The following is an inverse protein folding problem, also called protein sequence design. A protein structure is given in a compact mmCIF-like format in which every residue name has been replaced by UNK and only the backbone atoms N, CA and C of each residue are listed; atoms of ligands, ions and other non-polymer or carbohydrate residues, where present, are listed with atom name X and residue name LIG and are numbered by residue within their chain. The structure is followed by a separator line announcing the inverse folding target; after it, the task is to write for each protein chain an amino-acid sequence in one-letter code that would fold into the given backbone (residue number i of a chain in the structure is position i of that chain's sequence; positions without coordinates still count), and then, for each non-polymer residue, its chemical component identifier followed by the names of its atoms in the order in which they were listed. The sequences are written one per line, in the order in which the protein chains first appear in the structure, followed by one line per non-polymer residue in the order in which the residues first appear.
data_IF_855813845043
#
_entry.id   IF_855813845043
#
_cell.length_a   1.000
_cell.length_b   1.000
_cell.length_c   1.000
_cell.angle_alpha   90.00
_cell.angle_beta   90.00
_cell.angle_gamma   90.00
#
_symmetry.space_group_name_H-M   'P 1'
#
loop_
_entity.id
_entity.type
_entity.pdbx_description
1 polymer ?
#
# COMPACT_ATOMS: atom_id res chain seq x y z
N UNK A 1 -15.54 1.98 10.88
CA UNK A 1 -16.01 1.37 9.65
C UNK A 1 -17.44 -0.05 9.96
N UNK A 2 -18.39 0.59 9.70
CA UNK A 2 -19.28 -0.58 9.78
C UNK A 2 -19.71 -1.28 8.34
N UNK A 3 -19.84 -2.92 8.26
CA UNK A 3 -20.33 -3.49 7.33
C UNK A 3 -21.22 -4.45 7.60
N UNK A 4 -22.62 -4.38 7.06
CA UNK A 4 -23.65 -5.07 6.84
C UNK A 4 -23.67 -6.70 6.29
N UNK A 5 -24.04 -7.73 6.52
CA UNK A 5 -24.08 -8.86 5.65
C UNK A 5 -25.58 -9.51 6.35
N UNK A 6 -26.05 -9.88 5.42
CA UNK A 6 -27.31 -11.06 5.58
C UNK A 6 -26.90 -12.09 5.50
N UNK A 7 -27.49 -12.70 6.78
CA UNK A 7 -27.41 -14.54 7.20
C UNK A 7 -28.68 -14.78 7.11
N UNK A 8 -28.43 -15.94 6.29
CA UNK A 8 -29.59 -17.19 6.34
C UNK A 8 -29.31 -18.08 7.64
N UNK A 9 -30.92 -17.96 8.26
CA UNK A 9 -30.97 -18.63 9.68
C UNK A 9 -31.83 -19.97 9.41
N UNK A 10 -32.56 -20.68 10.42
CA UNK A 10 -33.38 -21.46 10.04
C UNK A 10 -34.75 -20.71 10.49
N UNK A 11 -35.15 -19.09 11.17
CA UNK A 11 -36.27 -18.69 11.37
C UNK A 11 -36.44 -17.46 10.07
N UNK A 12 -35.39 -17.51 8.92
CA UNK A 12 -35.66 -16.33 7.55
C UNK A 12 -33.97 -15.53 7.84
N UNK A 13 -34.17 -14.78 6.75
CA UNK A 13 -32.85 -13.61 7.08
C UNK A 13 -32.65 -12.75 7.84
N UNK A 14 -31.35 -12.37 8.21
CA UNK A 14 -31.13 -11.38 9.23
C UNK A 14 -29.89 -10.43 8.98
N UNK A 15 -30.34 -9.38 8.59
CA UNK A 15 -29.33 -8.72 8.62
C UNK A 15 -27.94 -7.89 9.71
N UNK A 16 -26.96 -8.79 9.83
CA UNK A 16 -26.36 -8.35 10.76
C UNK A 16 -25.01 -6.99 10.49
N UNK A 17 -25.17 -6.30 11.57
CA UNK A 17 -24.28 -4.75 11.24
C UNK A 17 -23.33 -4.98 12.14
N UNK A 18 -22.15 -4.82 11.56
CA UNK A 18 -20.64 -4.73 12.34
C UNK A 18 -20.58 -3.50 12.28
N UNK A 19 -20.18 -3.21 13.70
CA UNK A 19 -19.60 -1.93 14.07
C UNK A 19 -18.45 -2.13 14.02
N UNK A 20 -17.38 -0.65 13.73
CA UNK A 20 -16.19 -0.52 13.67
C UNK A 20 -15.28 -1.84 12.98
N UNK A 21 -13.95 -1.40 13.56
CA UNK A 21 -12.91 -2.55 13.03
C UNK A 21 -13.01 -3.82 13.67
N UNK A 22 -13.21 -4.82 13.11
CA UNK A 22 -13.62 -6.49 13.67
C UNK A 22 -12.11 -6.80 13.49
N UNK A 23 -11.98 -7.07 14.78
CA UNK A 23 -11.13 -8.62 14.81
C UNK A 23 -10.76 -9.78 14.24
N UNK A 24 -10.03 -10.41 13.73
CA UNK A 24 -10.23 -11.64 13.55
C UNK A 24 -10.55 -12.35 14.62
N UNK A 25 -11.33 -13.54 14.33
CA UNK A 25 -12.06 -14.60 15.45
C UNK A 25 -13.08 -13.96 16.56
N UNK A 26 -13.63 -12.97 16.52
CA UNK A 26 -14.49 -12.05 17.14
C UNK A 26 -16.12 -12.64 17.16
N UNK A 27 -16.42 -12.97 17.86
CA UNK A 27 -17.91 -13.84 18.17
C UNK A 27 -18.91 -12.72 18.62
N UNK A 28 -19.83 -12.64 17.67
CA UNK A 28 -21.28 -12.07 17.66
C UNK A 28 -21.88 -12.60 17.78
N UNK A 29 -22.82 -12.47 19.01
CA UNK A 29 -24.23 -13.14 19.96
C UNK A 29 -25.29 -12.50 19.41
N UNK A 30 -26.30 -13.18 18.51
CA UNK A 30 -27.46 -12.79 18.22
C UNK A 30 -28.46 -13.34 19.49
N UNK A 31 -29.46 -12.96 20.26
CA UNK A 31 -30.21 -13.08 21.05
C UNK A 31 -31.58 -13.90 20.50
N UNK A 32 -31.94 -14.86 20.90
CA UNK A 32 -32.99 -15.48 20.74
C UNK A 32 -33.25 -16.23 19.08
N UNK A 33 -32.51 -16.01 18.23
CA UNK A 33 -32.31 -16.43 16.82
C UNK A 33 -31.70 -18.17 16.66
N UNK A 34 -31.14 -18.65 17.52
CA UNK A 34 -30.26 -19.89 17.25
C UNK A 34 -31.51 -20.89 17.51
N UNK A 35 -31.63 -21.88 17.86
CA UNK A 35 -32.33 -22.80 17.66
C UNK A 35 -33.67 -23.08 18.89
N UNK A 36 -34.60 -23.47 18.70
CA UNK A 36 -35.92 -23.66 19.48
C UNK A 36 -35.76 -25.09 21.12
N UNK A 37 -35.54 -24.04 21.90
CA UNK A 37 -35.57 -25.58 22.86
C UNK A 37 -37.06 -25.83 22.81
N UNK A 38 -36.63 -27.37 22.93
CA UNK A 38 -37.73 -28.31 22.93
C UNK A 38 -38.82 -28.44 24.32
N UNK A 39 -40.22 -28.02 24.03
CA UNK A 39 -41.23 -28.22 24.51
C UNK A 39 -41.86 -26.65 24.86
N UNK A 40 -40.51 -25.53 24.35
CA UNK A 40 -40.86 -23.68 24.43
C UNK A 40 -41.22 -23.15 23.91
N UNK A 41 -41.43 -22.04 23.93
CA UNK A 41 -41.77 -20.78 22.66
C UNK A 41 -40.45 -20.08 23.20
N UNK A 42 -39.48 -20.56 23.65
CA UNK A 42 -37.79 -19.85 23.39
C UNK A 42 -36.98 -20.72 22.43
N UNK A 43 -36.15 -19.74 22.02
CA UNK A 43 -35.14 -19.90 21.49
C UNK A 43 -33.56 -19.68 21.67
N UNK A 44 -32.60 -20.06 21.61
CA UNK A 44 -31.67 -19.92 22.15
C UNK A 44 -30.62 -19.17 21.40
N UNK A 45 -29.34 -18.81 20.90
CA UNK A 45 -28.68 -17.70 20.49
C UNK A 45 -27.68 -17.97 19.52
N UNK A 46 -28.00 -17.61 18.55
CA UNK A 46 -26.96 -17.53 16.91
C UNK A 46 -25.41 -16.55 17.74
N UNK A 47 -24.39 -17.72 16.93
CA UNK A 47 -23.20 -16.96 17.36
C UNK A 47 -22.89 -17.15 16.13
N UNK A 48 -22.14 -16.02 15.95
CA UNK A 48 -21.59 -15.69 14.46
C UNK A 48 -20.06 -15.24 14.96
N UNK A 49 -19.31 -16.38 13.70
CA UNK A 49 -17.85 -16.15 14.20
C UNK A 49 -17.31 -15.48 13.08
N UNK A 50 -16.63 -14.59 13.14
CA UNK A 50 -16.04 -13.57 11.42
C UNK A 50 -14.66 -14.01 11.94
N UNK A 51 -14.10 -14.31 10.79
CA UNK A 51 -12.96 -14.33 10.38
C UNK A 51 -12.56 -13.38 9.09
N UNK A 52 -11.37 -12.56 8.80
CA UNK A 52 -11.03 -11.57 8.32
C UNK A 52 -9.63 -12.20 7.56
N UNK A 53 -10.06 -12.29 6.24
CA UNK A 53 -8.94 -13.18 5.24
C UNK A 53 -8.24 -11.76 4.42
N UNK A 54 -6.91 -11.58 4.61
CA UNK A 54 -6.19 -10.96 4.14
C UNK A 54 -5.94 -11.70 2.76
N UNK A 55 -5.78 -11.46 1.58
CA UNK A 55 -4.72 -11.31 0.77
C UNK A 55 -3.61 -11.70 0.72
N UNK A 56 -2.91 -12.92 0.97
CA UNK A 56 -0.81 -13.15 1.01
C UNK A 56 -0.87 -13.28 -0.58
N UNK A 57 -1.12 -13.27 -1.44
CA UNK A 57 -1.21 -13.05 -2.56
C UNK A 57 -2.08 -12.23 -3.67
N UNK A 58 -1.00 -11.05 -4.42
CA UNK A 58 -1.44 -10.21 -5.29
C UNK A 58 -2.62 -11.38 -6.12
N UNK A 59 -3.67 -10.59 -6.67
CA UNK A 59 -4.12 -11.27 -7.73
C UNK A 59 -3.40 -11.25 -9.22
N UNK A 60 -4.15 -12.33 -10.47
CA UNK A 60 -3.45 -12.03 -11.67
C UNK A 60 -3.42 -10.29 -12.59
N UNK A 61 -4.43 -10.12 -12.22
CA UNK A 61 -4.60 -8.38 -12.78
C UNK A 61 -3.63 -7.65 -12.12
N UNK A 62 -3.52 -7.83 -10.67
CA UNK A 62 -2.45 -7.11 -10.13
C UNK A 62 -0.83 -7.20 -10.48
N UNK A 63 -0.76 -8.69 -10.81
CA UNK A 63 0.64 -9.16 -11.01
C UNK A 63 0.85 -8.69 -12.62
N UNK A 64 -0.09 -8.64 -13.44
CA UNK A 64 0.14 -8.05 -14.77
C UNK A 64 0.45 -6.77 -14.54
N UNK A 65 0.38 -6.04 -14.06
CA UNK A 65 1.12 -4.61 -13.77
C UNK A 65 2.77 -4.23 -13.25
N UNK A 66 2.98 -5.69 -12.32
CA UNK A 66 4.27 -5.97 -11.99
C UNK A 66 4.97 -6.31 -12.68
N UNK A 67 4.34 -7.58 -13.58
CA UNK A 67 5.13 -8.96 -14.42
C UNK A 67 5.53 -8.00 -15.88
N UNK A 68 6.97 -6.92 -15.65
CA UNK A 68 8.02 -6.79 -16.90
C UNK A 68 7.99 -7.64 -17.52
N UNK A 69 7.71 -7.49 -19.15
CA UNK A 69 8.26 -8.16 -20.24
C UNK A 69 9.86 -8.58 -20.15
N UNK A 70 10.46 -8.04 -19.38
CA UNK A 70 11.64 -8.08 -18.91
C UNK A 70 12.22 -9.38 -18.09
N UNK A 71 12.65 -10.20 -19.30
CA UNK A 71 12.85 -11.70 -18.22
C UNK A 71 14.09 -11.40 -17.18
N UNK A 72 14.29 -12.16 -16.06
CA UNK A 72 15.09 -12.38 -15.10
C UNK A 72 14.62 -10.24 -14.32
N UNK A 73 13.98 -9.98 -14.54
CA UNK A 73 14.02 -8.32 -14.18
C UNK A 73 13.96 -8.89 -11.94
N UNK A 74 15.16 -8.47 -11.36
CA UNK A 74 15.38 -8.37 -10.49
C UNK A 74 15.88 -7.04 -9.50
N UNK A 75 16.22 -6.90 -8.48
CA UNK A 75 16.56 -6.06 -7.56
C UNK A 75 18.40 -6.46 -7.79
N UNK A 76 19.38 -5.77 -7.99
CA UNK A 76 20.62 -6.35 -6.94
C UNK A 76 20.92 -6.53 -5.84
N UNK A 77 20.15 -6.05 -4.86
CA UNK A 77 20.05 -6.56 -3.58
C UNK A 77 19.99 -8.25 -3.67
N UNK A 78 19.36 -8.61 -4.46
CA UNK A 78 18.71 -10.34 -4.46
C UNK A 78 19.55 -10.84 -5.76
N UNK A 79 20.04 -10.64 -6.57
CA UNK A 79 20.19 -11.28 -7.56
C UNK A 79 21.16 -10.30 -8.34
N UNK A 80 22.51 -9.96 -7.80
CA UNK A 80 23.89 -9.27 -8.41
C UNK A 80 23.94 -9.53 -9.71
N UNK A 81 23.69 -10.57 -10.06
CA UNK A 81 24.43 -11.24 -11.68
C UNK A 81 23.16 -10.83 -12.44
N UNK A 82 21.83 -10.38 -12.44
CA UNK A 82 20.49 -10.16 -13.06
C UNK A 82 20.81 -9.57 -14.37
N UNK A 83 20.90 -9.64 -15.03
CA UNK A 83 20.36 -9.00 -16.62
C UNK A 83 19.29 -7.58 -16.91
N UNK A 84 18.78 -7.73 -16.12
CA UNK A 84 17.61 -6.52 -15.96
C UNK A 84 17.69 -6.04 -14.50
N UNK A 85 18.73 -5.26 -14.06
CA UNK A 85 18.25 -4.52 -12.85
C UNK A 85 17.25 -3.36 -12.46
N UNK A 86 16.53 -4.10 -12.33
CA UNK A 86 15.27 -2.61 -11.74
C UNK A 86 15.20 -2.14 -11.14
N UNK A 87 15.78 -2.87 -10.10
CA UNK A 87 15.84 -2.05 -8.53
C UNK A 87 18.18 -2.28 -8.75
N UNK A 88 18.49 -0.79 -8.33
CA UNK A 88 19.75 -0.67 -8.15
C UNK A 88 20.33 0.08 -7.77
N UNK A 89 21.71 -0.19 -7.12
CA UNK A 89 22.31 0.58 -6.58
C UNK A 89 23.17 2.33 -7.27
N UNK A 90 22.77 3.68 -6.96
CA UNK A 90 22.98 4.26 -7.28
C UNK A 90 24.54 4.84 -7.03
N UNK A 91 25.64 4.82 -8.17
CA UNK A 91 27.21 4.71 -7.88
C UNK A 91 27.33 6.29 -7.42
N UNK A 92 26.82 7.48 -7.73
CA UNK A 92 26.48 8.52 -7.19
C UNK A 92 24.93 9.52 -7.18
N UNK A 93 24.62 10.49 -5.82
CA UNK A 93 23.72 10.91 -5.66
C UNK A 93 24.35 11.76 -4.43
N UNK A 94 23.31 13.02 -4.15
CA UNK A 94 23.14 14.32 -3.41
C UNK A 94 22.94 14.14 -1.84
N UNK A 95 23.51 13.68 -1.66
CA UNK A 95 23.03 13.71 0.38
C UNK A 95 22.27 14.79 0.66
N UNK A 96 21.31 14.54 1.98
CA UNK A 96 20.52 15.56 2.82
C UNK A 96 21.01 16.99 3.07
N UNK A 97 22.79 16.69 2.81
CA UNK A 97 23.53 17.84 3.35
C UNK A 97 24.35 18.22 2.02
N UNK A 98 23.80 18.30 1.11
CA UNK A 98 23.98 18.60 -0.19
C UNK A 98 25.52 18.11 -0.98
N UNK A 99 26.04 16.88 -0.24
CA UNK A 99 27.34 16.69 -0.65
C UNK A 99 26.97 15.48 -1.76
N UNK A 100 27.98 15.53 -2.74
CA UNK A 100 27.98 14.49 -4.04
C UNK A 100 28.83 13.20 -3.23
N UNK A 101 27.76 12.25 -2.64
CA UNK A 101 28.44 10.96 -2.19
C UNK A 101 28.67 9.62 -3.56
N UNK A 102 29.48 9.17 -3.54
CA UNK A 102 30.14 8.15 -4.84
C UNK A 102 30.14 6.51 -3.79
N UNK A 103 29.52 5.77 -4.46
CA UNK A 103 29.18 4.69 -3.84
C UNK A 103 29.39 3.46 -5.13
N UNK A 104 29.54 2.26 -4.49
CA UNK A 104 29.71 0.55 -5.10
C UNK A 104 29.17 0.14 -4.01
N UNK A 105 28.72 -1.20 -4.46
CA UNK A 105 28.18 -2.43 -3.94
C UNK A 105 29.28 -2.52 -2.88
N UNK A 106 30.78 -2.32 -2.74
CA UNK A 106 31.53 -2.64 -1.45
C UNK A 106 31.54 -1.53 -0.28
N UNK A 107 30.77 -0.38 -1.06
CA UNK A 107 31.22 0.79 -0.22
C UNK A 107 30.46 0.54 1.34
N UNK A 108 31.11 0.99 2.71
CA UNK A 108 30.30 0.55 3.91
C UNK A 108 28.39 1.09 3.51
N UNK A 109 28.28 0.82 4.67
CA UNK A 109 26.48 1.13 4.58
C UNK A 109 26.88 2.43 5.10
N UNK A 110 26.94 2.87 5.56
CA UNK A 110 27.22 4.54 5.88
C UNK A 110 27.21 5.67 4.90
N UNK A 111 27.78 5.39 3.73
CA UNK A 111 28.34 6.14 2.42
C UNK A 111 27.32 5.85 1.68
N UNK A 112 26.63 4.71 1.74
CA UNK A 112 25.66 4.19 0.84
C UNK A 112 24.15 4.34 0.81
N UNK A 113 23.46 4.58 2.18
CA UNK A 113 22.40 4.91 2.61
C UNK A 113 21.64 6.30 2.39
N UNK A 114 20.87 6.30 1.55
CA UNK A 114 19.51 7.37 2.23
C UNK A 114 18.86 7.56 3.07
N UNK A 115 19.40 8.49 3.59
CA UNK A 115 18.63 8.13 5.56
C UNK A 115 18.31 10.06 5.89
N UNK A 116 16.90 9.69 6.25
CA UNK A 116 16.58 11.66 6.16
C UNK A 116 15.60 12.38 5.81
N UNK A 117 15.33 13.51 5.79
CA UNK A 117 14.27 13.89 5.12
C UNK A 117 14.82 14.34 3.57
N UNK A 118 13.64 14.22 2.47
CA UNK A 118 14.83 14.17 1.22
C UNK A 118 13.17 14.92 0.26
N UNK A 119 13.37 15.69 -0.48
CA UNK A 119 12.55 16.19 -1.37
C UNK A 119 12.01 15.52 -2.20
N UNK A 120 10.51 15.34 -2.51
CA UNK A 120 9.69 14.38 -3.76
C UNK A 120 9.33 15.54 -4.53
N UNK A 121 9.62 15.91 -5.30
CA UNK A 121 8.41 16.62 -6.57
C UNK A 121 7.30 15.36 -6.77
N UNK A 122 5.98 16.17 -7.10
CA UNK A 122 4.76 15.18 -7.28
C UNK A 122 3.88 15.73 -8.51
N UNK A 123 3.90 14.63 -9.39
CA UNK A 123 3.82 14.79 -10.88
C UNK A 123 1.70 15.86 -10.65
N UNK A 124 2.05 16.63 -11.85
CA UNK A 124 0.38 17.26 -11.67
C UNK A 124 -0.81 16.23 -12.12
N UNK A 125 -1.97 16.19 -11.51
CA UNK A 125 -2.67 15.40 -11.40
C UNK A 125 -2.66 13.96 -11.27
N UNK A 126 -1.30 13.57 -10.35
CA UNK A 126 -1.50 12.31 -10.00
C UNK A 126 -1.95 12.12 -8.26
N UNK A 127 -2.27 10.69 -8.27
CA UNK A 127 -2.65 10.67 -6.78
C UNK A 127 -2.25 10.64 -5.54
N UNK A 128 -0.58 10.97 -5.74
CA UNK A 128 0.26 11.73 -4.70
C UNK A 128 -0.01 12.87 -4.78
N UNK A 129 -0.22 13.21 -5.63
CA UNK A 129 -0.50 14.92 -5.79
C UNK A 129 -1.46 15.25 -5.20
N UNK A 130 -2.80 14.84 -5.29
CA UNK A 130 -3.83 15.07 -4.60
C UNK A 130 -4.06 14.43 -3.33
N UNK A 131 -3.33 13.95 -2.84
CA UNK A 131 -3.21 12.87 -1.66
C UNK A 131 -2.67 14.39 -0.37
N UNK A 132 -1.24 14.69 -1.07
CA UNK A 132 -0.70 16.04 -0.34
C UNK A 132 -1.32 17.11 -0.79
N UNK A 133 -2.79 17.33 -0.76
CA UNK A 133 -3.57 18.66 -0.97
C UNK A 133 -3.11 19.91 -2.48
N UNK A 134 -2.38 18.61 -3.20
CA UNK A 134 -1.12 19.94 -4.17
C UNK A 134 -0.05 20.16 -4.15
N UNK A 135 0.42 19.87 -3.47
CA UNK A 135 1.58 20.43 -3.25
C UNK A 135 2.87 19.79 -4.34
N UNK A 136 3.49 20.78 -4.51
CA UNK A 136 3.96 20.19 -5.51
C UNK A 136 5.42 19.31 -5.29
N UNK A 137 5.89 19.91 -4.29
CA UNK A 137 6.86 19.15 -3.79
C UNK A 137 6.86 18.98 -2.27
N UNK A 138 6.85 17.74 -1.92
CA UNK A 138 6.72 17.26 -0.50
C UNK A 138 7.69 16.76 0.13
N UNK A 139 7.86 16.60 1.70
CA UNK A 139 9.43 16.05 2.40
C UNK A 139 9.01 14.88 2.73
N UNK A 140 10.17 13.95 2.76
CA UNK A 140 9.42 12.47 3.30
C UNK A 140 10.85 11.86 3.85
N UNK A 141 10.67 10.60 4.38
CA UNK A 141 11.75 10.10 5.30
C UNK A 141 12.21 8.69 4.48
N UNK A 142 13.60 8.85 4.20
CA UNK A 142 14.10 7.68 3.93
C UNK A 142 14.92 6.55 4.37
N UNK A 143 14.87 5.71 4.33
CA UNK A 143 16.11 4.57 4.91
C UNK A 143 15.99 3.41 4.25
N UNK A 144 16.77 3.57 3.27
CA UNK A 144 16.93 2.52 1.85
C UNK A 144 18.65 2.83 1.25
N UNK A 145 18.94 1.98 0.66
CA UNK A 145 20.25 2.21 -0.68
C UNK A 145 20.05 2.23 -2.00
N UNK A 146 19.18 0.64 -2.11
CA UNK A 146 18.79 0.78 -3.49
C UNK A 146 17.37 1.50 -3.98
N UNK A 147 17.73 1.44 -5.45
CA UNK A 147 16.53 2.88 -6.13
C UNK A 147 16.34 2.06 -7.15
N UNK A 148 15.32 2.41 -7.43
CA UNK A 148 14.29 2.40 -8.80
C UNK A 148 14.87 2.44 -9.97
N UNK A 149 15.25 1.88 -10.85
CA UNK A 149 16.69 2.18 -12.09
C UNK A 149 15.56 3.26 -13.14
N UNK A 150 16.59 4.24 -13.36
CA UNK A 150 15.96 5.14 -14.43
C UNK A 150 15.74 4.84 -14.88
N UNK A 151 16.71 3.76 -15.86
CA UNK A 151 16.74 3.41 -17.49
C UNK A 151 15.50 2.52 -17.74
N UNK A 152 14.79 1.90 -16.88
CA UNK A 152 13.75 1.24 -16.64
C UNK A 152 12.37 2.03 -16.89
N UNK A 153 12.75 3.42 -16.57
CA UNK A 153 11.44 4.32 -16.64
C UNK A 153 10.60 4.05 -17.82
N UNK A 154 10.90 4.19 -18.95
CA UNK A 154 10.08 4.10 -20.40
C UNK A 154 9.03 2.63 -20.55
N UNK A 155 9.73 1.67 -19.79
CA UNK A 155 9.73 0.10 -19.49
C UNK A 155 8.04 0.40 -18.81
N UNK A 156 8.71 0.95 -17.43
CA UNK A 156 7.19 0.94 -16.19
C UNK A 156 6.41 2.05 -16.71
N UNK A 157 6.74 2.75 -17.42
CA UNK A 157 5.32 3.68 -17.76
C UNK A 157 4.40 2.87 -18.99
N UNK A 158 4.82 2.45 -20.07
CA UNK A 158 4.75 1.28 -20.74
C UNK A 158 3.99 0.17 -20.24
N UNK A 159 4.29 -0.05 -19.40
CA UNK A 159 3.21 -1.39 -18.56
C UNK A 159 2.09 -0.67 -17.48
N UNK A 160 1.68 0.35 -17.83
CA UNK A 160 0.81 1.13 -17.45
C UNK A 160 0.92 1.81 -15.65
N UNK A 161 2.24 1.53 -15.10
CA UNK A 161 2.82 2.18 -14.04
C UNK A 161 2.70 3.96 -14.27
N UNK A 162 2.61 4.88 -13.75
CA UNK A 162 2.64 6.04 -13.55
C UNK A 162 3.83 6.34 -12.13
N UNK A 163 4.82 6.89 -12.75
CA UNK A 163 6.00 7.75 -11.95
C UNK A 163 5.21 9.19 -11.12
N UNK A 164 4.70 9.08 -10.09
CA UNK A 164 4.10 10.09 -9.72
C UNK A 164 5.01 10.99 -8.40
N UNK A 165 5.78 10.26 -8.20
CA UNK A 165 6.69 10.99 -7.24
C UNK A 165 8.67 10.64 -7.74
N UNK A 166 9.06 12.10 -7.75
CA UNK A 166 10.30 12.06 -8.09
C UNK A 166 11.06 12.96 -6.92
N UNK A 167 12.44 12.58 -7.02
CA UNK A 167 13.58 13.45 -6.27
C UNK A 167 15.10 13.34 -7.19
N UNK A 168 15.20 14.35 -7.76
CA UNK A 168 16.99 14.45 -8.31
C UNK A 168 16.58 13.28 -9.49
N UNK A 169 16.05 13.17 -10.43
CA UNK A 169 15.72 12.23 -11.50
C UNK A 169 15.38 10.55 -10.74
N UNK A 170 15.24 10.72 -9.81
CA UNK A 170 14.70 8.96 -8.86
C UNK A 170 14.15 8.69 -8.89
N UNK A 171 13.21 7.45 -9.26
CA UNK A 171 11.75 7.23 -8.80
C UNK A 171 11.12 6.94 -7.69
N UNK A 172 10.45 8.30 -6.50
CA UNK A 172 10.29 7.96 -5.06
C UNK A 172 8.33 7.29 -5.41
N UNK A 173 8.04 7.95 -5.89
CA UNK A 173 6.32 7.39 -6.46
C UNK A 173 6.33 7.07 -7.30
N UNK A 174 5.31 5.82 -7.14
CA UNK A 174 4.66 4.70 -8.49
C UNK A 174 2.73 4.74 -8.22
N UNK A 175 2.34 4.84 -9.23
CA UNK A 175 1.00 4.47 -9.12
C UNK A 175 0.43 3.26 -10.03
N UNK A 176 -0.87 2.67 -10.13
CA UNK A 176 -1.04 2.25 -11.13
C UNK A 176 -2.47 2.82 -12.14
N UNK A 177 -2.05 2.76 -13.26
CA UNK A 177 -3.52 3.04 -13.77
C UNK A 177 -4.42 2.29 -14.04
N UNK A 178 -6.16 3.12 -14.18
CA UNK A 178 -7.33 2.19 -13.80
C UNK A 178 -7.59 1.39 -12.45
N UNK A 179 -6.42 1.86 -11.39
CA UNK A 179 -6.55 0.86 -10.13
C UNK A 179 -7.39 2.18 -9.22
N UNK A 180 -8.05 1.76 -8.67
CA UNK A 180 -9.42 2.54 -7.75
C UNK A 180 -8.34 3.51 -6.42
N UNK A 181 -7.33 2.80 -6.16
CA UNK A 181 -6.37 3.43 -5.22
C UNK A 181 -5.12 2.60 -5.24
N UNK A 182 -4.02 2.72 -5.45
CA UNK A 182 -2.71 2.30 -5.98
C UNK A 182 -2.00 3.62 -5.49
N UNK A 183 -1.21 3.61 -4.47
CA UNK A 183 0.42 4.27 -4.08
C UNK A 183 1.81 3.01 -3.79
N UNK A 184 2.47 2.90 -4.62
CA UNK A 184 3.62 2.68 -3.74
C UNK A 184 4.73 3.75 -3.85
N UNK A 185 5.20 3.45 -2.57
CA UNK A 185 6.39 4.81 -1.80
C UNK A 185 7.52 4.17 -1.35
N UNK A 186 8.82 4.81 -2.01
CA UNK A 186 9.93 4.89 -0.89
C UNK A 186 10.38 5.04 0.08
N UNK A 187 9.60 6.08 0.23
CA UNK A 187 10.19 6.73 1.73
C UNK A 187 9.03 6.34 2.68
N UNK A 188 9.31 6.45 4.06
CA UNK A 188 8.16 6.10 5.17
C UNK A 188 7.27 6.89 5.29
N UNK A 189 6.21 7.09 4.92
CA UNK A 189 5.12 7.75 5.59
C UNK A 189 4.57 7.84 6.69
N UNK A 190 4.90 6.94 7.21
CA UNK A 190 4.54 6.47 9.19
C UNK A 190 5.52 7.00 9.53
N UNK A 191 7.17 7.51 9.62
CA UNK A 191 7.62 8.25 10.38
C UNK A 191 6.92 9.63 10.57
N UNK A 192 6.42 9.92 9.23
CA UNK A 192 5.80 11.33 9.27
C UNK A 192 4.42 11.83 9.72
N UNK A 193 3.89 10.66 9.74
CA UNK A 193 2.85 10.35 10.11
C UNK A 193 2.17 10.60 12.29
N UNK A 194 1.11 11.21 12.68
CA UNK A 194 1.25 11.45 14.07
C UNK A 194 -0.52 11.70 14.43
N UNK A 195 -0.56 11.25 15.78
CA UNK A 195 -1.84 11.01 16.12
C UNK A 195 -2.64 12.12 15.88
N UNK A 196 -2.83 13.36 15.86
CA UNK A 196 -3.32 14.24 15.32
C UNK A 196 -3.48 14.78 13.99
N UNK A 197 -1.91 14.21 13.05
CA UNK A 197 -2.07 14.94 12.00
C UNK A 197 -1.58 13.70 11.17
N UNK A 198 -2.12 12.64 10.70
CA UNK A 198 -2.02 11.74 9.89
C UNK A 198 -1.37 11.77 9.00
N UNK A 199 -0.40 11.36 8.15
CA UNK A 199 0.58 11.01 6.89
C UNK A 199 -0.75 11.63 5.83
N UNK A 200 -0.62 12.51 4.97
CA UNK A 200 -1.45 12.40 3.60
C UNK A 200 -1.71 11.04 3.04
N UNK A 201 -0.83 10.24 3.17
CA UNK A 201 -0.55 9.46 1.67
C UNK A 201 -1.52 8.11 2.65
N UNK A 202 -0.95 8.39 3.79
CA UNK A 202 -2.14 6.90 5.10
C UNK A 202 -3.21 7.57 5.08
N UNK A 203 -3.72 8.87 5.20
CA UNK A 203 -5.13 8.91 5.28
C UNK A 203 -5.70 8.96 4.10
N UNK A 204 -5.33 9.30 2.71
CA UNK A 204 -5.46 9.05 1.25
C UNK A 204 -6.40 7.47 1.28
N UNK A 205 -4.94 6.56 1.30
CA UNK A 205 -5.50 5.06 1.84
C UNK A 205 -6.81 4.70 2.11
N UNK A 206 -6.61 5.53 3.72
CA UNK A 206 -8.32 4.92 4.68
C UNK A 206 -9.14 5.58 4.18
N UNK A 207 -9.37 6.43 3.52
CA UNK A 207 -10.46 7.36 2.38
C UNK A 207 -11.12 6.98 1.37
N UNK A 208 -9.64 6.29 0.53
CA UNK A 208 -9.97 5.46 -0.35
C UNK A 208 -10.73 4.07 -0.50
N UNK A 209 -10.43 3.48 0.71
CA UNK A 209 -10.80 2.04 0.97
C UNK A 209 -12.17 2.47 1.99
N UNK A 210 -12.51 3.34 2.62
CA UNK A 210 -13.99 3.95 3.12
C UNK A 210 -14.96 3.97 1.48
N UNK A 211 -14.26 4.17 0.83
CA UNK A 211 -15.09 4.63 -0.73
C UNK A 211 -15.56 3.39 -1.64
N UNK A 212 -14.15 2.49 -1.46
CA UNK A 212 -14.66 2.04 -2.36
C UNK A 212 -15.45 0.83 -1.45
N UNK A 213 -15.43 0.64 0.40
CA UNK A 213 -16.67 -0.29 0.48
C UNK A 213 -18.32 0.50 0.90
N UNK A 214 -18.42 1.76 0.56
CA UNK A 214 -19.58 2.35 -0.25
C UNK A 214 -20.02 1.99 -1.12
N UNK A 215 -19.33 1.42 -2.64
CA UNK A 215 -19.77 1.20 -4.07
C UNK A 215 -20.16 -0.56 -3.86
N UNK A 216 -19.84 -1.26 -2.93
CA UNK A 216 -20.30 -2.57 -2.80
C UNK A 216 -21.49 -2.58 -2.14
#
# INVERSE_FOLDING_TARGET
MGTSKTLETPHGKIKLNLEGPVSPGKILRIRGKGIPELNTRNYGDLLVHIKVHLPEKLSDDDRRYFQSKLEDANSVEFEPECKNPVIYLIDAFIDASGNKQIRTHKSPLGGTMRLGEYACDTKPGSLLRKAYGGAKTIYERHRHRYEANPAYRDAFEKSGLIISGESDGLIEAVEIKDHPWFLGVQFHPEFTSRLKKPNEAILGFVEAALQNKSEE
#
